data_IF_560003058172
#
_entry.id   IF_560003058172
#
_cell.length_a   1.000
_cell.length_b   1.000
_cell.length_c   1.000
_cell.angle_alpha   90.00
_cell.angle_beta   90.00
_cell.angle_gamma   90.00
#
_symmetry.space_group_name_H-M   'P 1'
#
loop_
_entity.id
_entity.type
_entity.pdbx_description
1 polymer ?
#
# COMPACT_ATOMS: atom_id res chain seq x y z
N UNK A 1 -8.68 9.84 -5.23
CA UNK A 1 -9.65 9.26 -4.88
C UNK A 1 -10.00 9.15 -3.23
N UNK A 2 -10.96 9.10 -2.04
CA UNK A 2 -10.95 9.17 -1.13
C UNK A 2 -11.88 8.00 -0.61
N UNK A 3 -11.03 6.43 0.02
CA UNK A 3 -11.45 5.63 0.46
C UNK A 3 -12.16 5.80 1.80
N UNK A 4 -13.10 5.62 2.31
CA UNK A 4 -13.63 5.48 4.07
C UNK A 4 -13.22 3.99 3.97
N UNK A 5 -12.27 3.68 5.21
CA UNK A 5 -12.56 2.18 5.96
C UNK A 5 -12.99 2.53 6.59
N UNK A 6 -13.63 1.22 7.87
CA UNK A 6 -14.20 1.24 9.19
C UNK A 6 -13.98 -0.50 9.62
N UNK A 7 -13.92 0.02 10.93
CA UNK A 7 -14.15 -1.48 11.54
C UNK A 7 -13.95 -1.35 13.04
N UNK A 8 -14.48 -2.53 13.86
CA UNK A 8 -14.50 -2.81 15.17
C UNK A 8 -13.74 -2.58 16.18
N UNK A 9 -13.61 -1.67 17.12
CA UNK A 9 -12.92 -1.56 17.70
C UNK A 9 -12.06 -2.58 18.60
N UNK A 10 -13.14 -3.01 18.79
CA UNK A 10 -12.41 -4.40 19.90
C UNK A 10 -11.76 -5.72 19.26
N UNK A 11 -12.42 -5.79 17.36
CA UNK A 11 -11.51 -6.48 16.74
C UNK A 11 -10.28 -5.97 16.48
N UNK A 12 -9.71 -4.84 16.31
CA UNK A 12 -8.77 -3.81 16.22
C UNK A 12 -7.65 -4.20 17.30
N UNK A 13 -8.52 -3.75 17.95
CA UNK A 13 -7.42 -4.39 20.02
C UNK A 13 -7.22 -5.56 19.76
N UNK A 14 -7.99 -6.87 19.66
CA UNK A 14 -7.37 -8.15 19.47
C UNK A 14 -6.82 -8.71 18.16
N UNK A 15 -6.63 -7.57 17.27
CA UNK A 15 -5.36 -7.68 15.80
C UNK A 15 -4.21 -7.31 16.54
N UNK A 16 -4.39 -6.45 16.80
CA UNK A 16 -3.76 -5.62 17.97
C UNK A 16 -2.15 -6.24 18.32
N UNK A 17 -2.97 -6.96 19.43
CA UNK A 17 -2.69 -7.90 20.45
C UNK A 17 -2.43 -9.52 19.75
N UNK A 18 -2.66 -9.87 19.19
CA UNK A 18 -2.58 -11.18 18.18
C UNK A 18 -1.45 -10.86 17.52
N UNK A 19 -1.33 -10.19 16.30
CA UNK A 19 -0.46 -9.94 15.36
C UNK A 19 0.60 -8.88 15.07
N UNK A 20 0.28 -8.31 16.05
CA UNK A 20 1.25 -7.21 16.44
C UNK A 20 1.58 -5.71 15.80
N UNK A 21 0.36 -5.60 14.21
CA UNK A 21 -0.26 -4.84 13.60
C UNK A 21 -1.53 -3.82 13.69
N UNK A 22 -1.55 -2.81 13.66
CA UNK A 22 -2.91 -2.18 13.49
C UNK A 22 -3.44 -2.01 12.09
N UNK A 23 -4.68 -1.98 12.16
CA UNK A 23 -5.38 -1.41 11.12
C UNK A 23 -5.33 -0.57 10.02
N UNK A 24 -4.93 0.84 10.80
CA UNK A 24 -4.31 1.64 10.32
C UNK A 24 -2.70 1.90 9.53
N UNK A 25 -2.01 0.94 10.06
CA UNK A 25 -1.07 0.39 9.14
C UNK A 25 -1.23 -0.65 7.93
N UNK A 26 -2.16 -1.27 8.30
CA UNK A 26 -3.07 -2.62 7.06
C UNK A 26 -3.23 -1.85 5.85
N UNK A 27 -3.92 -0.26 6.28
CA UNK A 27 -4.70 0.45 5.15
C UNK A 27 -3.71 1.27 4.04
N UNK A 28 -2.30 1.11 4.44
CA UNK A 28 -0.94 1.41 3.70
C UNK A 28 -0.81 0.74 2.78
N UNK A 29 -1.18 -0.62 2.71
CA UNK A 29 -1.34 -1.51 1.38
C UNK A 29 -2.12 -0.81 0.37
N UNK A 30 -3.55 0.00 0.41
CA UNK A 30 -3.57 0.71 -0.57
C UNK A 30 -2.68 2.15 -1.41
N UNK A 31 -2.11 2.07 -0.66
CA UNK A 31 -1.27 3.17 -1.55
C UNK A 31 0.08 2.60 -1.94
N UNK A 32 0.39 1.18 -1.84
CA UNK A 32 1.67 0.86 -2.89
C UNK A 32 1.33 0.12 -4.16
N UNK A 33 2.23 1.10 -4.52
CA UNK A 33 2.14 0.87 -6.57
C UNK A 33 2.36 -0.95 -6.95
N UNK A 34 2.67 -1.56 -6.27
CA UNK A 34 3.17 -2.88 -6.41
C UNK A 34 2.33 -4.30 -5.69
N UNK A 35 1.46 -3.28 -4.72
CA UNK A 35 0.62 -4.15 -3.79
C UNK A 35 -0.02 -4.94 -4.57
N UNK A 36 -0.28 -6.43 -4.31
CA UNK A 36 -1.00 -7.42 -5.19
C UNK A 36 -2.45 -7.62 -4.15
N UNK A 37 -3.21 -7.80 -4.95
CA UNK A 37 -4.71 -7.90 -4.44
C UNK A 37 -5.67 -9.31 -4.39
N UNK A 38 -6.13 -10.02 -4.06
CA UNK A 38 -6.85 -11.28 -4.50
C UNK A 38 -8.41 -11.36 -3.48
N UNK A 39 -9.14 -11.48 -4.84
CA UNK A 39 -10.89 -11.77 -3.98
C UNK A 39 -10.39 -13.27 -3.46
N UNK A 40 -10.96 -13.28 -2.68
CA UNK A 40 -10.77 -14.76 -1.87
C UNK A 40 -11.70 -15.34 -1.68
N UNK A 41 -12.80 -15.10 -0.95
CA UNK A 41 -14.02 -15.55 -0.68
C UNK A 41 -15.36 -14.53 -0.51
N UNK A 42 -16.52 -14.76 -0.79
CA UNK A 42 -17.94 -14.22 -0.83
C UNK A 42 -18.43 -14.95 0.53
N UNK A 43 -18.66 -14.04 1.62
CA UNK A 43 -19.52 -14.43 2.80
C UNK A 43 -20.08 -13.26 3.61
N UNK A 44 -21.54 -13.95 3.94
CA UNK A 44 -22.34 -13.07 4.50
C UNK A 44 -23.23 -12.18 3.71
N UNK A 45 -22.78 -12.13 2.34
CA UNK A 45 -23.49 -11.44 1.30
C UNK A 45 -22.30 -10.31 0.76
N UNK A 46 -20.70 -10.49 1.79
CA UNK A 46 -19.79 -9.44 0.82
C UNK A 46 -18.65 -9.93 0.46
N UNK A 47 -17.83 -9.80 -0.36
CA UNK A 47 -16.71 -9.87 -0.90
C UNK A 47 -15.40 -9.82 -0.17
N UNK A 48 -14.93 -10.92 0.10
CA UNK A 48 -13.52 -10.87 0.89
C UNK A 48 -12.45 -10.29 -0.13
N UNK A 49 -11.51 -10.08 0.19
CA UNK A 49 -10.08 -9.88 0.02
C UNK A 49 -8.80 -10.19 0.60
N UNK A 50 -8.11 -10.33 0.10
CA UNK A 50 -6.83 -10.45 0.73
C UNK A 50 -5.81 -9.66 0.06
N UNK A 51 -5.09 -8.87 0.64
CA UNK A 51 -3.73 -7.65 -0.01
C UNK A 51 -2.32 -7.80 0.71
N UNK A 52 -1.48 -7.92 -0.26
CA UNK A 52 0.11 -8.17 0.15
C UNK A 52 0.39 -7.20 -0.31
N UNK A 53 1.65 -6.29 0.39
CA UNK A 53 2.54 -5.24 -0.15
C UNK A 53 3.77 -4.67 0.97
N UNK A 54 4.03 -3.70 0.38
CA UNK A 54 5.17 -2.92 1.55
C UNK A 54 4.70 -1.45 1.37
N UNK A 55 5.50 -1.03 2.98
CA UNK A 55 5.05 0.61 3.58
C UNK A 55 6.21 0.71 3.93
N UNK A 56 6.88 2.01 3.89
CA UNK A 56 8.22 2.50 4.70
C UNK A 56 8.45 4.33 4.76
N UNK A 57 7.19 4.78 5.30
CA UNK A 57 7.02 6.21 5.00
C UNK A 57 6.32 7.04 6.14
N UNK A 58 6.86 8.55 6.83
CA UNK A 58 7.09 8.62 8.30
C UNK A 58 5.95 9.80 8.72
N UNK A 59 5.45 10.34 9.76
CA UNK A 59 4.60 11.35 10.60
C UNK A 59 4.07 11.62 11.75
N UNK A 60 3.11 11.45 12.44
CA UNK A 60 2.41 11.81 13.66
C UNK A 60 0.59 11.23 13.70
N UNK A 61 0.23 11.32 15.07
CA UNK A 61 -0.84 10.51 15.55
C UNK A 61 -2.29 11.81 15.46
N UNK A 62 -3.25 11.29 15.94
CA UNK A 62 -4.41 12.16 16.42
C UNK A 62 -5.38 10.76 17.13
N UNK A 63 -5.91 11.81 18.75
CA UNK A 63 -5.92 10.88 19.54
C UNK A 63 -7.51 10.48 19.86
N UNK A 64 -7.77 8.97 20.90
CA UNK A 64 -8.92 8.55 20.72
C UNK A 64 -9.94 8.54 21.17
N UNK A 65 -11.59 8.06 21.21
CA UNK A 65 -12.78 8.25 21.89
C UNK A 65 -13.44 7.03 21.82
N UNK A 66 -13.84 6.19 22.97
CA UNK A 66 -14.14 4.67 22.81
C UNK A 66 -15.92 4.35 21.90
N UNK A 67 -16.07 2.91 22.32
CA UNK A 67 -17.11 3.07 21.68
C UNK A 67 -18.16 3.24 20.45
N UNK A 68 -17.15 3.42 19.20
CA UNK A 68 -17.75 3.21 17.34
C UNK A 68 -17.11 2.22 16.75
N UNK A 69 -17.88 2.03 15.66
CA UNK A 69 -16.82 2.09 14.29
C UNK A 69 -16.26 3.11 13.63
N UNK A 70 -14.88 2.39 14.07
CA UNK A 70 -13.24 3.48 13.72
C UNK A 70 -13.58 4.13 12.43
N UNK A 71 -14.24 5.10 11.55
CA UNK A 71 -13.80 5.45 10.44
C UNK A 71 -12.63 6.59 9.91
N UNK A 72 -11.72 5.56 9.10
CA UNK A 72 -10.63 6.07 8.66
C UNK A 72 -10.71 6.53 7.34
N UNK A 73 -10.43 7.97 6.89
CA UNK A 73 -10.36 8.23 5.77
C UNK A 73 -8.98 8.39 4.99
N UNK A 74 -9.02 8.48 4.11
CA UNK A 74 -7.89 7.72 3.28
C UNK A 74 -7.45 8.45 1.73
N UNK A 75 -6.87 10.03 1.58
CA UNK A 75 -6.45 10.45 0.49
C UNK A 75 -5.43 9.58 -0.43
N UNK A 76 -6.07 8.76 -1.09
CA UNK A 76 -5.04 7.98 -2.30
C UNK A 76 -3.73 9.20 -2.62
N UNK A 77 -4.24 10.10 -3.18
CA UNK A 77 -3.29 11.05 -3.35
C UNK A 77 -2.12 11.84 -2.46
N UNK A 78 -2.46 11.89 -1.07
CA UNK A 78 -1.79 12.57 -0.06
C UNK A 78 -1.45 11.32 1.10
N UNK A 79 -0.52 10.38 0.52
CA UNK A 79 -0.53 9.25 1.67
C UNK A 79 -0.22 9.95 3.20
N UNK A 80 -0.61 9.55 4.29
CA UNK A 80 -0.41 9.55 5.30
C UNK A 80 1.15 8.74 5.50
N UNK A 81 2.02 9.75 6.86
CA UNK A 81 3.27 9.06 7.00
C UNK A 81 3.27 8.19 8.64
N UNK A 82 4.14 7.80 8.70
CA UNK A 82 4.34 6.60 9.98
C UNK A 82 5.28 7.56 11.27
N UNK A 83 4.36 7.70 12.27
CA UNK A 83 4.79 8.37 13.79
C UNK A 83 6.12 7.29 13.67
N UNK A 84 6.91 8.12 14.76
CA UNK A 84 8.44 7.34 15.71
C UNK A 84 7.94 5.81 16.29
N UNK A 85 6.82 5.83 16.87
CA UNK A 85 6.16 4.77 17.73
C UNK A 85 5.85 4.08 16.54
N UNK A 86 4.95 4.20 15.48
CA UNK A 86 4.46 3.26 14.38
C UNK A 86 6.07 2.78 13.48
N UNK A 87 7.09 3.24 13.99
CA UNK A 87 8.60 2.93 13.22
C UNK A 87 8.79 1.89 14.23
N UNK A 88 9.06 2.50 15.09
CA UNK A 88 9.59 1.44 16.21
C UNK A 88 8.42 -0.03 16.17
N UNK A 89 7.38 -0.15 16.23
CA UNK A 89 6.37 -0.74 16.13
C UNK A 89 6.60 -1.69 15.30
N UNK A 90 6.92 -1.18 14.12
CA UNK A 90 7.27 -1.92 12.28
C UNK A 90 8.69 -2.45 12.87
N UNK A 91 9.55 -1.72 13.43
CA UNK A 91 10.81 -2.45 13.49
C UNK A 91 11.14 -3.36 14.51
N UNK A 92 10.04 -3.59 15.41
CA UNK A 92 9.96 -4.69 16.39
C UNK A 92 9.72 -5.77 15.50
N UNK A 93 8.47 -5.45 14.77
CA UNK A 93 7.85 -6.76 13.69
C UNK A 93 8.74 -6.91 13.00
N UNK A 94 9.96 -6.52 12.24
CA UNK A 94 10.45 -7.04 11.26
C UNK A 94 11.73 -7.76 11.82
N UNK A 95 12.07 -7.87 13.43
CA UNK A 95 12.74 -8.51 14.30
C UNK A 95 12.24 -9.51 14.53
N UNK A 96 11.06 -10.28 14.86
CA UNK A 96 10.27 -11.29 15.06
C UNK A 96 10.80 -12.51 14.29
N UNK A 97 11.06 -13.43 14.84
CA UNK A 97 10.95 -14.17 13.82
C UNK A 97 9.85 -15.12 13.17
N UNK A 98 9.77 -15.49 11.78
CA UNK A 98 8.78 -16.36 11.31
C UNK A 98 7.95 -17.18 11.62
N UNK A 99 8.52 -17.41 12.35
CA UNK A 99 8.37 -19.04 13.84
C UNK A 99 7.02 -18.63 14.81
N UNK A 100 7.27 -17.29 14.77
CA UNK A 100 6.18 -16.85 15.82
C UNK A 100 4.29 -16.40 14.83
N UNK A 101 4.91 -16.42 13.47
CA UNK A 101 3.49 -16.48 12.87
C UNK A 101 2.24 -17.36 13.22
N UNK A 102 1.10 -17.11 13.58
CA UNK A 102 -0.12 -17.95 13.65
C UNK A 102 -0.91 -17.55 13.00
N UNK A 103 -1.06 -18.96 12.05
CA UNK A 103 -1.50 -19.11 10.90
C UNK A 103 -3.32 -19.75 10.91
N UNK A 104 -3.70 -19.93 12.29
CA UNK A 104 -5.41 -20.49 12.63
C UNK A 104 -6.08 -19.78 12.55
N UNK A 105 -6.14 -18.40 11.94
CA UNK A 105 -7.42 -17.92 11.29
C UNK A 105 -7.13 -17.74 9.61
N UNK A 106 -5.78 -17.04 9.24
CA UNK A 106 -5.71 -17.25 7.53
C UNK A 106 -4.56 -18.14 6.98
N UNK A 107 -4.74 -19.54 6.75
CA UNK A 107 -3.62 -20.16 5.89
C UNK A 107 -2.71 -19.65 5.23
N UNK A 108 -1.77 -20.36 5.27
CA UNK A 108 -0.52 -19.78 4.18
C UNK A 108 -0.81 -20.09 2.54
N UNK A 109 -0.28 -18.88 2.28
CA UNK A 109 -0.32 -18.30 0.74
C UNK A 109 0.21 -19.62 -0.49
N UNK A 110 -0.74 -19.99 -0.90
CA UNK A 110 -0.47 -21.30 -2.47
C UNK A 110 -0.19 -20.46 -3.66
N UNK A 111 0.18 -21.36 -4.62
CA UNK A 111 0.43 -20.88 -5.46
C UNK A 111 -0.73 -20.39 -6.84
N UNK A 112 -2.20 -21.17 -5.94
CA UNK A 112 -3.70 -20.79 -6.35
C UNK A 112 -3.66 -18.83 -6.14
N UNK A 113 -2.85 -18.31 -5.27
CA UNK A 113 -3.05 -16.78 -4.71
C UNK A 113 -2.39 -16.14 -6.05
N UNK A 114 -1.28 -16.48 -6.07
CA UNK A 114 -0.32 -15.93 -7.39
C UNK A 114 -1.05 -15.95 -8.64
N UNK A 115 -1.51 -17.09 -9.19
CA UNK A 115 -2.25 -17.11 -10.23
C UNK A 115 -3.42 -16.36 -10.53
N UNK A 116 -4.28 -15.78 -9.30
CA UNK A 116 -5.21 -15.07 -9.42
C UNK A 116 -5.03 -13.58 -8.89
N UNK A 117 -3.71 -13.19 -8.51
CA UNK A 117 -3.31 -12.08 -8.05
C UNK A 117 -3.92 -11.00 -8.74
N UNK A 118 -4.19 -9.59 -8.15
CA UNK A 118 -3.55 -8.38 -9.27
C UNK A 118 -3.59 -7.20 -8.91
N UNK A 119 -2.57 -6.19 -9.70
CA UNK A 119 -1.86 -5.35 -9.06
C UNK A 119 -2.76 -4.09 -8.68
N UNK A 120 -2.63 -3.46 -7.62
CA UNK A 120 -3.30 -2.66 -6.68
C UNK A 120 -4.51 -1.91 -7.47
N UNK A 121 -5.33 -2.29 -7.69
CA UNK A 121 -6.64 -1.79 -8.57
C UNK A 121 -7.44 -0.26 -8.16
N UNK A 122 -6.78 -0.12 -6.64
CA UNK A 122 -7.27 1.30 -6.09
C UNK A 122 -6.34 2.44 -6.52
N UNK A 123 -4.60 2.38 -6.63
CA UNK A 123 -3.39 3.22 -6.67
C UNK A 123 -3.87 3.75 -8.36
N UNK A 124 -4.33 4.64 -8.14
CA UNK A 124 -4.83 5.48 -9.51
C UNK A 124 -3.89 7.25 -9.66
N UNK A 125 -2.29 6.64 -9.42
CA UNK A 125 -1.38 8.43 -9.41
C UNK A 125 -2.06 8.89 -9.98
N UNK A 126 -1.96 10.17 -9.88
CA UNK A 126 -3.20 11.82 -10.09
C UNK A 126 -1.76 12.07 -11.16
N UNK A 127 -1.56 12.03 -12.18
CA UNK A 127 -1.44 12.92 -13.28
C UNK A 127 -1.17 14.20 -12.86
N UNK A 128 -0.48 14.85 -12.49
CA UNK A 128 -0.34 16.08 -12.93
C UNK A 128 0.08 16.73 -14.07
N UNK A 129 -0.58 17.72 -14.63
CA UNK A 129 -0.56 18.60 -16.26
C UNK A 129 0.67 19.34 -15.66
N UNK A 130 1.67 19.01 -16.27
CA UNK A 130 2.88 20.55 -16.37
C UNK A 130 3.76 19.58 -17.38
N UNK A 131 3.84 21.28 -17.90
CA UNK A 131 4.95 21.60 -19.52
C UNK A 131 6.04 21.71 -18.97
N UNK A 132 7.21 20.84 -19.67
CA UNK A 132 8.90 20.72 -19.17
C UNK A 132 9.16 20.29 -20.49
N UNK A 133 10.20 21.08 -20.52
CA UNK A 133 10.96 20.70 -21.90
C UNK A 133 11.95 19.93 -22.12
N UNK A 134 11.87 18.80 -22.87
CA UNK A 134 12.86 17.67 -23.25
C UNK A 134 13.45 17.98 -24.51
N UNK A 135 15.05 17.34 -24.52
CA UNK A 135 15.71 17.64 -25.35
C UNK A 135 15.09 17.02 -27.25
N UNK A 136 15.55 17.15 -28.17
CA UNK A 136 15.12 16.80 -29.41
C UNK A 136 15.32 15.10 -29.53
N UNK A 137 16.58 14.93 -29.08
CA UNK A 137 16.87 13.60 -29.06
C UNK A 137 16.28 12.42 -28.58
N UNK A 138 16.09 12.82 -27.17
CA UNK A 138 15.32 12.13 -25.80
C UNK A 138 13.76 11.93 -26.69
N UNK A 139 13.38 12.70 -27.16
CA UNK A 139 11.64 12.87 -27.75
C UNK A 139 11.67 11.70 -28.56
N UNK A 140 12.63 12.01 -29.62
CA UNK A 140 12.84 10.96 -30.42
C UNK A 140 13.15 9.29 -30.03
N UNK A 141 14.22 8.91 -29.38
CA UNK A 141 14.14 8.34 -28.76
C UNK A 141 13.06 7.47 -28.17
N UNK A 142 12.36 7.91 -26.67
CA UNK A 142 10.89 7.75 -26.47
C UNK A 142 9.73 7.54 -27.83
N UNK A 143 9.61 8.24 -28.87
CA UNK A 143 8.73 8.01 -29.88
C UNK A 143 9.17 6.94 -30.75
N UNK A 144 10.42 6.27 -30.71
CA UNK A 144 10.28 5.57 -31.99
C UNK A 144 10.23 3.94 -32.03
N UNK A 145 10.07 4.12 -29.89
CA UNK A 145 9.27 2.52 -30.01
C UNK A 145 7.38 3.01 -30.35
N UNK A 146 7.45 3.61 -30.68
CA UNK A 146 5.46 3.73 -30.93
C UNK A 146 4.49 4.24 -29.78
N UNK A 147 3.61 4.25 -30.20
CA UNK A 147 2.46 4.71 -29.54
C UNK A 147 2.95 4.33 -27.64
N UNK A 148 2.30 5.20 -27.09
CA UNK A 148 2.54 5.24 -25.37
C UNK A 148 3.45 5.92 -25.33
N UNK A 149 4.51 6.49 -25.42
CA UNK A 149 5.81 7.41 -25.03
C UNK A 149 5.68 8.04 -23.52
N UNK A 150 4.58 8.64 -23.59
CA UNK A 150 4.52 9.63 -22.39
C UNK A 150 4.31 8.84 -21.13
N UNK A 151 3.25 7.18 -21.39
CA UNK A 151 3.40 6.21 -20.61
C UNK A 151 4.57 5.46 -19.85
N UNK A 152 5.81 5.52 -21.26
CA UNK A 152 6.84 5.09 -20.42
C UNK A 152 8.09 6.57 -19.63
N UNK A 153 7.99 7.61 -20.46
CA UNK A 153 8.85 8.88 -19.86
C UNK A 153 8.10 8.63 -18.04
N UNK A 154 6.81 8.67 -17.80
CA UNK A 154 6.65 8.93 -16.58
C UNK A 154 7.05 7.01 -16.08
N UNK A 155 7.31 6.13 -16.63
CA UNK A 155 7.54 4.77 -15.90
C UNK A 155 9.41 5.46 -15.67
N UNK A 156 10.31 5.76 -16.69
CA UNK A 156 11.25 6.07 -16.56
C UNK A 156 11.84 7.07 -15.41
N UNK A 157 10.52 8.26 -15.48
CA UNK A 157 11.06 9.10 -14.27
C UNK A 157 10.60 8.78 -12.59
N UNK A 158 9.52 7.48 -13.12
CA UNK A 158 9.64 7.13 -11.57
C UNK A 158 11.01 6.34 -11.17
N UNK A 159 11.05 5.13 -12.16
CA UNK A 159 12.17 4.28 -11.80
C UNK A 159 13.20 4.63 -11.33
N UNK A 160 13.90 6.08 -12.08
CA UNK A 160 14.96 6.98 -11.23
C UNK A 160 14.60 7.60 -10.05
N UNK A 161 13.57 8.46 -9.32
CA UNK A 161 13.14 8.58 -8.77
C UNK A 161 13.08 7.49 -7.64
N UNK A 162 12.55 6.26 -7.63
CA UNK A 162 12.91 5.17 -6.60
C UNK A 162 13.98 4.42 -6.63
N UNK A 163 15.08 4.52 -7.24
CA UNK A 163 16.59 4.51 -7.52
C UNK A 163 17.27 5.30 -6.48
N UNK A 164 17.08 6.71 -6.80
CA UNK A 164 17.31 7.84 -5.59
C UNK A 164 17.27 7.94 -4.57
N UNK A 165 15.98 7.89 -4.30
CA UNK A 165 15.26 7.51 -2.90
C UNK A 165 15.80 6.23 -1.79
N UNK A 166 16.31 5.51 -2.69
CA UNK A 166 17.67 4.37 -2.39
C UNK A 166 18.51 4.48 -1.72
N UNK A 167 19.11 5.43 -2.93
CA UNK A 167 20.63 5.74 -2.59
C UNK A 167 20.77 6.98 -1.71
N UNK A 168 19.89 7.34 -1.59
CA UNK A 168 20.09 8.59 -0.34
C UNK A 168 18.85 8.41 0.95
N UNK A 169 19.63 7.85 1.92
CA UNK A 169 18.57 7.81 2.98
C UNK A 169 18.28 8.66 4.23
#
# INVERSE_FOLDING_TARGET
MEIEFSWDEHKADTNLKKHGVAFEDATLVFYDAHAVFKQDRFENGEYRWQAIGMHDRQRKKRGNSMNKTVTYKVDLNKPPVLSEEQKARLEALAKRPDSEIDFSDIPELDKSFWKNAVQNPFYKPTKQVTTVRIDADVMQWLKAQGKGYQTRMNKILRDAMLNDLKNHP
#
